data_IF_225048774746
#
_entry.id   IF_225048774746
#
_cell.length_a   1.000
_cell.length_b   1.000
_cell.length_c   1.000
_cell.angle_alpha   90.00
_cell.angle_beta   90.00
_cell.angle_gamma   90.00
#
_symmetry.space_group_name_H-M   'P 1'
#
loop_
_entity.id
_entity.type
_entity.pdbx_description
1 polymer ?
#
# COMPACT_ATOMS: atom_id res chain seq x y z
N UNK A 1 -12.29 -17.30 -8.54
CA UNK A 1 -11.62 -17.75 -9.47
C UNK A 1 -10.13 -18.18 -8.88
N UNK A 2 -9.66 -19.80 -9.39
CA UNK A 2 -8.03 -20.02 -9.05
C UNK A 2 -7.58 -19.00 -9.81
N UNK A 3 -6.20 -18.74 -8.92
CA UNK A 3 -5.63 -17.61 -10.10
C UNK A 3 -5.01 -19.07 -11.17
N UNK A 4 -4.70 -18.80 -12.11
CA UNK A 4 -4.34 -19.38 -13.53
C UNK A 4 -2.41 -19.72 -12.80
N UNK A 5 -2.18 -20.53 -12.87
CA UNK A 5 -0.76 -20.40 -12.04
C UNK A 5 0.25 -20.91 -13.30
N UNK A 6 1.46 -19.81 -13.80
CA UNK A 6 1.43 -19.74 -15.02
C UNK A 6 3.56 -19.95 -14.28
N UNK A 7 4.16 -20.75 -15.31
CA UNK A 7 5.73 -20.69 -14.94
C UNK A 7 5.99 -19.92 -16.36
N UNK A 8 6.83 -18.80 -15.23
CA UNK A 8 7.65 -17.52 -15.79
C UNK A 8 8.99 -17.29 -16.07
N UNK A 9 9.47 -16.35 -17.27
CA UNK A 9 10.77 -16.29 -17.70
C UNK A 9 11.93 -16.28 -16.40
N UNK A 10 11.80 -16.11 -15.75
CA UNK A 10 12.87 -16.13 -14.71
C UNK A 10 12.70 -17.31 -13.50
N UNK A 11 11.75 -18.43 -14.46
CA UNK A 11 12.29 -20.11 -13.90
C UNK A 11 11.18 -19.98 -12.56
N UNK A 12 10.67 -19.48 -11.87
CA UNK A 12 9.57 -19.87 -10.86
C UNK A 12 7.88 -19.33 -11.24
N UNK A 13 7.33 -19.95 -10.48
CA UNK A 13 6.08 -19.71 -10.54
C UNK A 13 5.35 -19.11 -9.86
N UNK A 14 3.98 -18.82 -10.73
CA UNK A 14 3.03 -17.21 -9.94
C UNK A 14 1.67 -16.96 -10.89
N UNK A 15 1.03 -15.86 -10.51
CA UNK A 15 -0.30 -15.73 -11.50
C UNK A 15 0.29 -13.86 -11.40
N UNK A 16 -0.21 -13.79 -12.45
CA UNK A 16 -0.26 -12.08 -13.09
C UNK A 16 -0.98 -11.46 -12.37
N UNK A 17 -1.55 -11.79 -11.10
CA UNK A 17 -2.56 -10.89 -10.26
C UNK A 17 -1.58 -11.03 -8.78
N UNK A 18 -0.41 -11.40 -8.82
CA UNK A 18 0.32 -11.27 -7.70
C UNK A 18 1.44 -11.00 -8.15
N UNK A 19 2.70 -10.28 -6.85
CA UNK A 19 3.61 -9.89 -7.19
C UNK A 19 4.36 -10.66 -7.22
N UNK A 20 5.72 -10.46 -7.95
CA UNK A 20 6.65 -11.53 -8.05
C UNK A 20 7.54 -11.96 -6.86
N UNK A 21 7.39 -11.62 -6.12
CA UNK A 21 7.66 -12.12 -4.21
C UNK A 21 6.48 -13.14 -3.86
N UNK A 22 5.48 -13.59 -4.56
CA UNK A 22 4.79 -14.30 -4.36
C UNK A 22 5.25 -15.59 -4.64
N UNK A 23 6.00 -15.46 -5.97
CA UNK A 23 6.78 -16.46 -6.76
C UNK A 23 6.84 -18.12 -6.08
N UNK A 24 7.13 -19.19 -6.30
CA UNK A 24 7.24 -20.60 -5.64
C UNK A 24 8.35 -20.94 -6.92
N UNK A 25 8.84 -21.91 -6.32
CA UNK A 25 10.05 -22.79 -7.20
C UNK A 25 8.72 -23.92 -7.93
N UNK A 26 7.60 -24.21 -7.26
CA UNK A 26 6.67 -25.50 -8.10
C UNK A 26 5.53 -24.66 -7.63
N UNK A 27 4.37 -24.86 -8.54
CA UNK A 27 2.73 -24.66 -8.34
C UNK A 27 2.29 -24.63 -7.10
N UNK A 28 2.55 -25.70 -6.57
CA UNK A 28 1.73 -26.21 -4.80
C UNK A 28 2.73 -24.92 -3.98
N UNK A 29 3.57 -24.95 -3.86
CA UNK A 29 4.43 -23.95 -2.91
C UNK A 29 3.72 -22.51 -3.43
N UNK A 30 3.64 -21.81 -4.41
CA UNK A 30 3.46 -20.83 -4.87
C UNK A 30 2.17 -20.59 -4.81
N UNK A 31 0.80 -21.84 -4.46
CA UNK A 31 -0.61 -21.96 -4.38
C UNK A 31 -0.74 -21.69 -3.01
N UNK A 32 0.17 -22.70 -1.71
CA UNK A 32 0.18 -23.15 -0.08
C UNK A 32 0.54 -21.67 0.24
N UNK A 33 1.50 -20.46 -0.61
CA UNK A 33 2.10 -19.15 0.15
C UNK A 33 0.67 -18.24 -0.44
N UNK A 34 0.28 -18.17 -1.57
CA UNK A 34 -0.86 -16.98 -2.17
C UNK A 34 -1.75 -17.50 -1.27
N UNK A 35 -2.60 -18.43 -1.08
CA UNK A 35 -3.44 -18.76 -0.54
C UNK A 35 -3.26 -18.26 1.23
N UNK A 36 -2.17 -18.77 1.85
CA UNK A 36 -1.78 -18.28 3.15
C UNK A 36 -2.25 -16.86 3.70
N UNK A 37 -1.78 -16.15 2.73
CA UNK A 37 -1.39 -14.43 2.49
C UNK A 37 -2.69 -14.12 2.46
N UNK A 38 -3.54 -14.60 1.05
CA UNK A 38 -5.13 -14.49 1.17
C UNK A 38 -6.12 -14.69 2.60
N UNK A 39 -5.79 -15.32 3.17
CA UNK A 39 -6.56 -15.63 4.30
C UNK A 39 -6.17 -14.72 5.08
N UNK A 40 -4.98 -14.47 5.44
CA UNK A 40 -4.55 -13.60 6.89
C UNK A 40 -4.84 -12.07 5.97
N UNK A 41 -5.15 -11.68 4.55
CA UNK A 41 -5.51 -10.74 4.58
C UNK A 41 -6.86 -10.14 4.07
N UNK A 42 -7.36 -11.53 4.27
CA UNK A 42 -9.12 -11.28 4.03
C UNK A 42 -9.68 -11.55 5.55
N UNK A 43 -8.96 -12.41 6.61
CA UNK A 43 -9.16 -12.44 8.56
C UNK A 43 -8.91 -10.67 8.59
N UNK A 44 -7.68 -9.91 8.50
CA UNK A 44 -7.36 -8.75 8.63
C UNK A 44 -8.76 -7.67 7.83
N UNK A 45 -8.93 -7.65 6.75
CA UNK A 45 -10.10 -6.69 5.79
C UNK A 45 -11.06 -7.08 6.73
N UNK A 46 -11.30 -8.13 7.19
CA UNK A 46 -13.00 -8.23 7.60
C UNK A 46 -13.03 -7.31 8.95
N UNK A 47 -12.22 -7.33 9.27
CA UNK A 47 -12.24 -6.85 10.85
C UNK A 47 -11.78 -5.15 10.99
N UNK A 48 -11.29 -4.68 9.63
CA UNK A 48 -10.28 -3.29 10.01
C UNK A 48 -11.64 -2.14 10.03
N UNK A 49 -11.27 -1.04 10.72
CA UNK A 49 -12.78 -0.25 10.65
C UNK A 49 -12.20 1.11 9.56
N UNK A 50 -11.18 0.82 9.39
CA UNK A 50 -10.62 1.57 7.80
C UNK A 50 -9.72 1.29 7.09
N UNK A 51 -9.96 1.63 5.78
CA UNK A 51 -9.32 1.21 4.87
C UNK A 51 -8.52 2.29 3.67
N UNK A 52 -7.01 1.98 3.86
CA UNK A 52 -6.41 3.14 3.34
C UNK A 52 -6.28 2.75 1.86
N UNK A 53 -6.45 3.57 0.57
CA UNK A 53 -5.86 3.27 -0.89
C UNK A 53 -4.90 4.11 -1.36
N UNK A 54 -4.06 4.00 -1.68
CA UNK A 54 -3.33 5.00 -2.54
C UNK A 54 -3.31 4.65 -4.00
N UNK A 55 -3.82 5.44 -5.16
CA UNK A 55 -3.86 5.40 -6.01
C UNK A 55 -2.37 5.67 -6.60
N UNK A 56 -2.01 4.84 -7.44
CA UNK A 56 -0.37 5.21 -8.30
C UNK A 56 -0.96 6.02 -9.40
N UNK A 57 -1.80 4.96 -10.40
CA UNK A 57 -1.93 5.41 -11.86
C UNK A 57 -2.85 4.83 -12.38
N UNK A 58 -3.79 6.11 -13.28
CA UNK A 58 -4.66 5.65 -14.36
C UNK A 58 -4.44 4.38 -15.36
N UNK A 59 -3.13 4.31 -15.61
CA UNK A 59 -3.09 3.34 -16.36
C UNK A 59 -3.08 1.64 -15.95
N UNK A 60 -3.80 0.66 -16.64
CA UNK A 60 -3.51 -0.68 -16.68
C UNK A 60 -3.83 -1.37 -17.53
N UNK A 61 -3.04 -2.67 -17.09
CA UNK A 61 -2.60 -3.77 -18.02
C UNK A 61 -3.46 -4.85 -18.11
N UNK A 62 -3.89 -5.26 -19.36
CA UNK A 62 -4.89 -6.65 -19.72
C UNK A 62 -3.88 -7.28 -19.89
N UNK A 63 -3.71 -8.94 -20.07
CA UNK A 63 -3.86 -9.90 -20.85
C UNK A 63 -5.08 -10.83 -20.94
N UNK A 64 -5.31 -10.94 -22.30
CA UNK A 64 -6.09 -12.05 -22.69
C UNK A 64 -7.52 -11.26 -22.54
N UNK A 65 -7.44 -9.80 -22.44
CA UNK A 65 -9.22 -9.39 -21.86
C UNK A 65 -8.90 -9.19 -20.91
N UNK A 66 -8.34 -9.95 -19.74
CA UNK A 66 -8.34 -9.74 -17.90
C UNK A 66 -7.08 -8.71 -17.56
N UNK A 67 -7.69 -8.10 -16.70
CA UNK A 67 -6.55 -7.39 -15.78
C UNK A 67 -5.52 -7.86 -15.23
N UNK A 68 -4.52 -7.14 -15.28
CA UNK A 68 -3.18 -7.91 -14.59
C UNK A 68 -2.70 -7.29 -13.42
N UNK A 69 -1.97 -7.53 -12.65
CA UNK A 69 -1.26 -6.78 -11.21
C UNK A 69 0.10 -6.80 -11.47
N UNK A 70 0.57 -7.47 -12.37
CA UNK A 70 1.96 -7.73 -12.86
C UNK A 70 2.34 -8.46 -14.03
N UNK A 71 3.49 -7.69 -14.82
CA UNK A 71 4.07 -8.22 -16.32
C UNK A 71 4.85 -9.64 -15.99
N UNK A 72 5.69 -9.96 -15.38
CA UNK A 72 6.29 -11.20 -14.61
C UNK A 72 7.37 -11.34 -15.59
N UNK A 73 8.06 -9.90 -16.53
CA UNK A 73 9.08 -10.07 -17.27
C UNK A 73 8.73 -10.84 -18.43
N UNK A 74 7.17 -10.87 -19.16
CA UNK A 74 6.68 -11.35 -19.96
C UNK A 74 7.06 -9.79 -21.00
N UNK A 75 7.19 -10.58 -22.50
CA UNK A 75 7.21 -9.36 -23.59
C UNK A 75 5.60 -8.49 -23.83
N UNK A 76 6.19 -7.55 -23.73
CA UNK A 76 5.00 -6.24 -23.69
C UNK A 76 3.99 -6.38 -24.97
N UNK A 77 4.18 -7.11 -26.15
CA UNK A 77 3.30 -7.38 -26.87
C UNK A 77 2.56 -8.23 -26.62
N UNK A 78 2.52 -8.88 -25.46
CA UNK A 78 1.29 -10.32 -24.85
C UNK A 78 0.23 -9.32 -24.14
N UNK A 79 0.35 -7.64 -23.91
CA UNK A 79 -0.31 -6.78 -22.70
C UNK A 79 -0.97 -5.97 -23.76
N UNK A 80 -2.03 -5.50 -23.47
CA UNK A 80 -2.42 -4.35 -23.53
C UNK A 80 -2.50 -3.33 -22.51
N UNK A 81 -2.50 -2.09 -23.00
CA UNK A 81 -2.14 -1.04 -22.15
C UNK A 81 -3.69 0.22 -22.36
N UNK A 82 -4.42 -0.38 -21.47
CA UNK A 82 -5.49 0.67 -21.06
C UNK A 82 -5.40 1.80 -20.23
N UNK A 83 -6.24 3.18 -20.65
CA UNK A 83 -6.49 4.14 -19.91
C UNK A 83 -7.34 4.14 -18.70
N UNK A 84 -7.53 3.81 -17.53
CA UNK A 84 -8.99 4.31 -17.13
C UNK A 84 -9.74 5.44 -16.93
N UNK A 85 -10.88 5.82 -17.32
CA UNK A 85 -11.60 7.05 -17.15
C UNK A 85 -11.42 6.63 -15.64
N UNK A 86 -11.76 8.31 -15.07
CA UNK A 86 -12.38 9.01 -13.92
C UNK A 86 -14.04 7.76 -13.53
N UNK A 87 -14.51 8.00 -14.40
CA UNK A 87 -15.95 7.04 -14.40
C UNK A 87 -15.74 5.43 -14.41
N UNK A 88 -14.37 4.90 -14.93
CA UNK A 88 -14.67 3.68 -14.91
C UNK A 88 -13.79 3.23 -14.10
N UNK A 89 -13.05 4.23 -13.32
CA UNK A 89 -12.19 3.70 -11.90
C UNK A 89 -13.34 3.72 -10.87
N UNK A 90 -14.24 4.71 -10.40
CA UNK A 90 -15.37 5.03 -9.75
C UNK A 90 -16.55 3.75 -9.63
N UNK A 91 -16.27 3.45 -10.80
CA UNK A 91 -17.26 1.67 -11.05
C UNK A 91 -16.65 0.94 -10.37
N UNK A 92 -15.52 0.69 -10.98
CA UNK A 92 -14.72 -0.54 -10.39
C UNK A 92 -14.50 -0.63 -8.88
N UNK A 93 -15.03 0.44 -8.29
CA UNK A 93 -14.54 0.61 -6.67
C UNK A 93 -16.11 0.98 -6.29
N UNK A 94 -17.09 0.95 -6.46
CA UNK A 94 -18.56 1.21 -6.46
C UNK A 94 -19.18 -0.54 -5.71
N UNK A 95 -18.71 -1.28 -5.99
CA UNK A 95 -19.51 -2.56 -5.37
C UNK A 95 -18.80 -2.71 -4.21
N UNK A 96 -17.27 -2.30 -4.40
CA UNK A 96 -16.60 -2.75 -3.00
C UNK A 96 -17.05 -1.92 -1.68
N UNK A 97 -17.11 -0.78 -2.11
CA UNK A 97 -17.73 0.78 -1.12
C UNK A 97 -18.67 -0.07 -0.99
N UNK A 98 -19.94 -0.04 -1.62
CA UNK A 98 -21.22 -0.99 -1.13
C UNK A 98 -21.60 -1.50 -0.44
N UNK A 99 -20.70 -3.02 -0.38
CA UNK A 99 -20.47 -4.19 0.09
C UNK A 99 -20.14 -4.05 1.41
N UNK A 100 -19.10 -2.76 1.52
CA UNK A 100 -18.76 -2.68 3.08
C UNK A 100 -18.77 -0.82 3.34
N UNK A 101 -20.00 -0.97 3.69
CA UNK A 101 -20.40 0.56 3.71
C UNK A 101 -20.24 0.55 5.36
N UNK A 102 -19.63 -0.22 6.34
CA UNK A 102 -19.57 -0.08 7.54
C UNK A 102 -18.23 0.64 7.74
N UNK A 103 -17.06 0.45 6.67
CA UNK A 103 -15.42 0.92 6.52
C UNK A 103 -15.69 2.00 6.32
N UNK A 104 -14.78 2.59 6.30
CA UNK A 104 -14.18 4.10 6.40
C UNK A 104 -12.95 4.03 5.51
N UNK A 105 -13.48 4.74 4.58
CA UNK A 105 -12.21 4.49 3.17
C UNK A 105 -11.88 5.99 3.22
N UNK A 106 -10.16 5.87 3.45
CA UNK A 106 -9.31 6.83 2.66
C UNK A 106 -8.50 6.89 1.43
N UNK A 107 -8.92 7.70 0.96
CA UNK A 107 -8.25 7.64 -0.61
C UNK A 107 -7.16 8.21 -0.70
N UNK A 108 -6.06 8.11 -1.02
CA UNK A 108 -5.08 9.34 -1.95
C UNK A 108 -4.59 9.18 -3.37
N UNK A 109 -4.06 9.72 -3.96
CA UNK A 109 -3.04 9.69 -4.99
C UNK A 109 -1.91 9.96 -4.65
N UNK A 110 -0.92 8.44 -5.13
CA UNK A 110 0.32 8.97 -4.60
C UNK A 110 1.34 9.62 -5.59
N UNK A 111 2.15 10.44 -4.80
CA UNK A 111 2.82 11.60 -5.40
C UNK A 111 3.98 11.05 -6.40
N UNK A 112 4.58 10.16 -6.35
CA UNK A 112 5.18 9.15 -6.64
C UNK A 112 5.13 8.92 -8.51
N UNK A 113 5.66 9.80 -9.12
CA UNK A 113 5.96 10.29 -10.68
C UNK A 113 6.29 9.24 -11.38
N UNK A 114 5.29 8.87 -12.59
CA UNK A 114 5.26 7.42 -13.17
C UNK A 114 5.56 8.73 -15.24
N UNK A 115 7.18 8.68 -14.89
CA UNK A 115 7.95 9.29 -15.90
C UNK A 115 7.55 8.62 -17.17
N UNK A 116 7.64 7.01 -17.22
CA UNK A 116 7.47 6.10 -18.83
C UNK A 116 6.28 6.87 -19.23
N UNK A 117 5.64 7.66 -19.06
CA UNK A 117 4.44 8.43 -20.00
C UNK A 117 4.73 10.11 -19.93
N UNK A 118 5.99 10.29 -19.49
CA UNK A 118 6.38 11.95 -19.58
C UNK A 118 5.60 12.33 -18.39
N UNK A 119 6.20 13.84 -18.21
CA UNK A 119 5.12 14.96 -17.51
C UNK A 119 3.63 15.05 -17.46
N UNK A 120 3.52 15.37 -18.82
CA UNK A 120 2.14 15.40 -19.23
C UNK A 120 1.12 14.11 -19.04
N UNK A 121 1.45 12.80 -19.42
CA UNK A 121 1.00 11.47 -19.30
C UNK A 121 0.63 10.96 -17.63
N UNK A 122 1.78 11.78 -17.01
CA UNK A 122 1.55 11.24 -15.11
C UNK A 122 0.17 12.48 -14.86
N UNK A 123 0.35 13.84 -15.13
CA UNK A 123 -0.56 15.00 -15.25
C UNK A 123 -2.14 14.53 -15.62
N UNK A 124 -2.15 13.53 -16.36
CA UNK A 124 -3.37 13.44 -16.57
C UNK A 124 -3.88 12.13 -16.23
N UNK A 125 -2.99 10.84 -15.52
CA UNK A 125 -3.42 10.43 -14.79
C UNK A 125 -3.86 10.81 -13.63
N UNK A 126 -3.27 11.08 -12.83
CA UNK A 126 -3.14 11.76 -11.55
C UNK A 126 -4.45 12.69 -11.63
N UNK A 127 -4.39 13.65 -12.68
CA UNK A 127 -6.01 14.25 -12.52
C UNK A 127 -7.65 13.04 -12.62
N UNK A 128 -6.71 11.93 -13.55
CA UNK A 128 -8.16 11.25 -13.40
C UNK A 128 -8.43 10.57 -12.46
N UNK A 129 -7.22 9.83 -11.73
CA UNK A 129 -7.79 9.30 -10.13
C UNK A 129 -8.23 10.69 -9.38
N UNK A 130 -7.80 11.78 -9.30
CA UNK A 130 -8.61 12.80 -8.44
C UNK A 130 -10.49 12.84 -8.80
N UNK A 131 -10.32 13.13 -9.83
CA UNK A 131 -11.68 12.97 -10.94
C UNK A 131 -12.52 11.99 -10.28
N UNK A 132 -11.96 10.67 -10.20
CA UNK A 132 -12.52 9.74 -9.87
C UNK A 132 -12.66 9.45 -8.45
N UNK A 133 -11.90 9.72 -7.60
CA UNK A 133 -11.90 9.86 -5.94
C UNK A 133 -13.14 11.19 -5.57
N UNK A 134 -13.31 11.99 -6.42
CA UNK A 134 -14.20 13.04 -5.89
C UNK A 134 -15.32 12.77 -5.84
N UNK A 135 -15.95 11.25 -7.32
CA UNK A 135 -16.71 11.14 -8.05
C UNK A 135 -17.21 10.36 -6.58
N UNK A 136 -16.68 9.36 -6.36
CA UNK A 136 -16.54 8.88 -4.93
C UNK A 136 -16.76 8.95 -3.44
N UNK A 137 -16.45 10.33 -3.16
CA UNK A 137 -16.95 11.28 -2.16
C UNK A 137 -18.21 11.63 -2.36
N UNK A 138 -18.79 11.89 -3.65
CA UNK A 138 -20.07 12.98 -4.05
C UNK A 138 -21.15 11.47 -3.44
N UNK A 139 -20.94 10.31 -3.79
CA UNK A 139 -22.04 9.53 -3.98
C UNK A 139 -21.62 8.22 -2.30
N UNK A 140 -20.57 8.12 -1.92
CA UNK A 140 -20.24 7.58 -0.56
C UNK A 140 -19.89 8.48 0.80
N UNK A 141 -20.88 8.25 1.36
CA UNK A 141 -20.60 9.68 2.64
C UNK A 141 -19.68 8.77 4.01
N UNK A 142 -18.66 7.84 3.66
CA UNK A 142 -17.78 7.01 4.21
C UNK A 142 -16.46 7.10 3.23
N UNK A 143 -16.53 7.91 2.54
CA UNK A 143 -15.47 8.06 1.52
C UNK A 143 -14.87 9.31 1.89
N UNK A 144 -13.23 9.49 2.26
CA UNK A 144 -12.53 10.26 2.44
C UNK A 144 -11.16 10.48 1.64
N UNK A 145 -11.05 12.12 1.09
CA UNK A 145 -9.60 11.98 0.29
C UNK A 145 -8.33 12.40 1.29
N UNK A 146 -7.24 11.88 1.30
CA UNK A 146 -6.21 12.73 1.65
C UNK A 146 -5.66 13.10 1.18
N UNK A 147 -4.72 14.63 0.81
CA UNK A 147 -4.32 15.05 -0.20
C UNK A 147 -2.35 14.20 -0.49
N UNK A 148 -2.00 13.86 -0.35
CA UNK A 148 -0.66 13.20 -0.52
C UNK A 148 0.04 13.40 -1.32
N UNK A 149 -0.60 13.92 -2.55
CA UNK A 149 -0.06 14.31 -3.92
C UNK A 149 0.42 16.20 -3.92
N UNK A 150 -0.75 16.37 -3.24
CA UNK A 150 -0.92 18.46 -3.77
C UNK A 150 0.37 18.68 -2.09
N UNK A 151 0.36 18.03 -1.02
CA UNK A 151 1.13 17.88 0.06
C UNK A 151 2.75 17.90 -0.56
N UNK A 152 3.01 17.25 -1.53
CA UNK A 152 4.30 17.06 -2.72
C UNK A 152 4.33 18.38 -3.43
N UNK A 153 3.23 18.23 -4.33
CA UNK A 153 3.41 18.98 -5.35
C UNK A 153 3.45 20.75 -4.89
N UNK A 154 2.49 21.20 -3.99
CA UNK A 154 2.37 22.30 -3.60
C UNK A 154 2.74 22.74 -2.29
N UNK A 155 2.77 22.30 -1.40
CA UNK A 155 3.53 22.40 0.01
C UNK A 155 5.04 22.28 -0.05
N UNK A 156 5.91 20.97 -1.04
CA UNK A 156 7.18 21.13 -0.51
C UNK A 156 7.67 21.34 -1.38
N UNK A 157 6.74 21.23 -2.93
CA UNK A 157 7.30 21.88 -4.18
C UNK A 157 8.52 22.06 -4.86
N UNK A 158 9.87 21.36 -4.54
CA UNK A 158 11.13 21.16 -4.55
C UNK A 158 11.81 19.66 -4.91
N UNK A 159 12.56 19.52 -5.87
CA UNK A 159 13.08 18.46 -6.26
C UNK A 159 14.00 17.56 -5.00
N UNK A 160 14.47 18.38 -4.03
CA UNK A 160 14.98 17.96 -2.73
C UNK A 160 14.74 17.18 -1.95
N UNK A 161 12.85 16.95 -2.01
CA UNK A 161 12.15 16.26 -1.51
C UNK A 161 12.36 15.10 -2.25
N UNK A 162 12.94 14.90 -3.03
CA UNK A 162 12.79 13.68 -3.97
C UNK A 162 14.22 12.53 -3.81
N UNK A 163 13.89 10.94 -3.91
CA UNK A 163 15.03 10.67 -3.36
C UNK A 163 16.17 10.64 -5.03
N UNK A 164 17.20 10.15 -5.24
CA UNK A 164 18.54 10.36 -6.13
C UNK A 164 18.08 9.59 -7.83
N UNK A 165 16.86 9.04 -7.52
CA UNK A 165 16.19 8.71 -9.07
C UNK A 165 15.52 9.76 -9.22
N UNK A 166 14.87 10.75 -8.32
CA UNK A 166 14.09 11.58 -9.18
C UNK A 166 12.49 11.55 -9.15
N UNK A 167 11.95 10.21 -9.07
CA UNK A 167 10.82 9.67 -8.99
C UNK A 167 10.45 8.92 -7.69
N UNK A 168 11.04 8.73 -6.87
CA UNK A 168 10.46 8.10 -5.86
C UNK A 168 10.64 9.41 -4.54
N UNK A 169 10.09 9.33 -3.20
CA UNK A 169 10.14 10.32 -2.44
C UNK A 169 11.47 10.48 -1.62
N UNK A 170 12.34 11.11 -0.69
CA UNK A 170 12.63 10.77 0.19
C UNK A 170 12.35 10.70 1.39
N UNK A 171 13.24 9.50 2.21
CA UNK A 171 12.39 9.60 3.82
C UNK A 171 11.82 10.47 4.56
N UNK A 172 13.24 11.61 4.66
CA UNK A 172 12.25 12.71 5.25
C UNK A 172 11.05 12.95 4.76
N UNK A 173 10.50 13.30 3.30
CA UNK A 173 9.41 13.69 2.83
C UNK A 173 8.24 12.70 3.04
N UNK A 174 8.57 11.52 3.02
CA UNK A 174 7.87 10.11 3.67
C UNK A 174 7.23 9.76 4.74
N UNK A 175 7.97 10.71 6.17
CA UNK A 175 7.86 10.78 7.42
C UNK A 175 7.20 12.17 7.15
N UNK A 176 7.48 13.08 6.86
CA UNK A 176 6.00 14.00 6.45
C UNK A 176 5.06 14.15 6.15
N UNK A 177 4.78 13.40 4.87
CA UNK A 177 3.17 13.16 4.84
C UNK A 177 2.45 12.20 6.13
N UNK A 178 3.25 10.70 6.25
CA UNK A 178 2.90 10.29 7.27
C UNK A 178 2.45 11.22 8.80
N UNK A 179 3.23 12.17 9.03
CA UNK A 179 2.70 13.28 10.41
C UNK A 179 1.47 13.85 9.74
N UNK A 180 1.45 14.51 8.39
CA UNK A 180 0.26 14.98 8.42
C UNK A 180 -0.85 14.19 7.85
N UNK A 181 -0.75 12.78 7.82
CA UNK A 181 -1.62 11.23 7.68
C UNK A 181 -2.23 11.65 8.89
N UNK A 182 -1.33 10.94 10.00
CA UNK A 182 -1.85 10.72 11.14
C UNK A 182 -2.39 11.83 11.93
N UNK A 183 -2.56 13.22 11.47
CA UNK A 183 -2.97 14.35 12.15
C UNK A 183 -4.25 14.59 11.36
N UNK A 184 -4.22 14.19 10.52
CA UNK A 184 -5.79 14.20 9.72
C UNK A 184 -6.46 12.73 10.18
N UNK A 185 -6.09 11.82 10.30
CA UNK A 185 -6.97 10.70 10.45
C UNK A 185 -6.96 10.11 11.86
N UNK A 186 -5.73 10.27 12.77
CA UNK A 186 -6.17 9.40 14.11
C UNK A 186 -5.74 10.70 15.23
N UNK A 187 -6.86 10.16 16.41
CA UNK A 187 -6.54 10.83 17.52
C UNK A 187 -5.13 10.73 18.38
N UNK A 188 -5.28 11.90 19.08
CA UNK A 188 -3.95 11.77 20.05
C UNK A 188 -3.50 10.67 20.37
N UNK A 189 -4.37 9.40 20.96
CA UNK A 189 -3.28 8.75 22.11
C UNK A 189 -3.21 7.44 20.32
N UNK A 190 -3.36 7.62 19.43
CA UNK A 190 -3.44 6.85 18.19
C UNK A 190 -2.15 7.10 17.70
N UNK A 191 -1.95 8.65 17.62
CA UNK A 191 -0.57 9.21 17.27
C UNK A 191 0.86 9.03 18.22
N UNK A 192 0.47 8.84 19.73
CA UNK A 192 1.12 8.57 20.93
C UNK A 192 1.66 6.58 20.33
N UNK A 193 0.66 5.72 20.21
CA UNK A 193 1.21 4.95 19.93
C UNK A 193 1.85 4.81 18.95
N UNK A 194 1.52 5.66 17.95
CA UNK A 194 2.26 5.27 16.78
C UNK A 194 4.06 5.96 16.49
N UNK A 195 4.55 6.56 17.37
CA UNK A 195 5.69 7.01 18.17
C UNK A 195 6.23 6.25 19.11
N UNK A 196 5.68 5.66 19.40
CA UNK A 196 6.16 4.02 20.36
C UNK A 196 6.32 3.00 19.59
N UNK A 197 5.52 2.84 18.37
CA UNK A 197 5.90 1.21 17.67
C UNK A 197 6.54 1.90 16.79
N UNK A 198 7.25 3.68 16.28
CA UNK A 198 8.24 3.93 15.49
C UNK A 198 9.65 3.45 16.10
N UNK A 199 9.78 4.32 17.94
CA UNK A 199 10.71 4.14 18.29
C UNK A 199 11.43 2.60 18.42
N UNK A 200 10.18 1.81 18.74
CA UNK A 200 10.74 0.12 19.03
C UNK A 200 10.88 -0.27 17.41
N UNK A 201 10.54 0.19 16.72
CA UNK A 201 10.64 -0.51 15.22
C UNK A 201 12.33 -0.13 14.67
N UNK A 202 12.61 1.26 14.96
CA UNK A 202 13.92 1.46 14.91
C UNK A 202 14.98 0.93 16.03
N UNK A 203 14.80 0.87 17.02
CA UNK A 203 15.18 -0.69 17.73
C UNK A 203 15.73 -1.61 17.70
N UNK A 204 14.68 -2.56 17.30
CA UNK A 204 14.75 -3.58 16.41
C UNK A 204 15.33 -3.68 15.19
N UNK A 205 15.55 -2.66 14.49
CA UNK A 205 16.02 -2.74 13.44
C UNK A 205 17.17 -2.60 13.18
N UNK A 206 17.90 -2.16 14.55
CA UNK A 206 19.57 -1.90 14.83
C UNK A 206 20.41 -2.73 14.94
N UNK A 207 21.62 -3.55 14.14
CA UNK A 207 22.01 -4.44 14.13
C UNK A 207 23.43 -4.28 14.79
N UNK A 208 23.34 -4.98 16.40
CA UNK A 208 23.99 -4.96 17.28
C UNK A 208 25.44 -5.23 17.40
N UNK A 209 26.69 -4.92 17.49
CA UNK A 209 28.09 -4.69 17.62
C UNK A 209 28.30 -6.05 18.42
N UNK A 210 27.73 -6.88 19.24
CA UNK A 210 28.19 -8.06 19.91
C UNK A 210 26.71 -9.08 19.76
N UNK A 211 26.33 -9.07 18.79
CA UNK A 211 25.07 -10.10 18.37
C UNK A 211 24.73 -11.48 19.79
N UNK A 212 25.57 -11.99 19.83
CA UNK A 212 25.97 -12.55 20.71
C UNK A 212 26.68 -12.49 22.29
N UNK A 213 26.40 -11.42 22.49
CA UNK A 213 26.67 -10.83 24.53
C UNK A 213 25.54 -11.27 25.26
N UNK A 214 25.78 -11.39 26.13
CA UNK A 214 24.25 -11.27 26.94
C UNK A 214 23.77 -10.12 27.21
N UNK A 215 24.30 -8.65 27.24
CA UNK A 215 23.70 -7.40 27.09
C UNK A 215 22.60 -7.50 25.89
N UNK A 216 23.24 -7.50 24.75
CA UNK A 216 22.43 -8.42 22.76
C UNK A 216 21.34 -8.76 24.26
N UNK A 217 21.25 -10.08 24.13
CA UNK A 217 20.08 -10.95 24.84
C UNK A 217 19.05 -10.24 25.68
N UNK A 218 19.83 -9.75 26.61
CA UNK A 218 18.92 -8.68 27.78
C UNK A 218 18.33 -7.59 26.68
N UNK A 219 18.99 -7.02 26.00
CA UNK A 219 18.31 -6.49 25.16
C UNK A 219 17.19 -6.45 24.06
N UNK A 220 17.41 -7.09 23.53
CA UNK A 220 16.15 -8.56 22.32
C UNK A 220 15.36 -8.98 23.28
N UNK A 221 15.74 -9.42 24.76
CA UNK A 221 14.18 -9.71 25.53
C UNK A 221 13.28 -8.77 25.76
N UNK A 222 14.42 -7.46 26.07
CA UNK A 222 13.28 -5.78 26.39
C UNK A 222 12.72 -5.82 25.65
N UNK A 223 13.00 -5.38 24.16
CA UNK A 223 12.43 -5.28 23.02
C UNK A 223 11.43 -6.14 22.86
N UNK A 224 11.02 -7.54 22.65
CA UNK A 224 9.86 -8.63 22.37
C UNK A 224 9.05 -8.05 23.58
N UNK A 225 9.57 -8.02 24.79
CA UNK A 225 8.46 -7.37 25.88
C UNK A 225 7.65 -6.55 25.37
N UNK A 226 8.33 -5.35 25.36
CA UNK A 226 7.52 -4.26 25.34
C UNK A 226 6.86 -4.12 23.53
N UNK A 227 7.16 -5.20 22.82
CA UNK A 227 6.32 -4.88 21.82
C UNK A 227 5.05 -6.06 22.18
N UNK A 228 5.29 -6.95 22.92
CA UNK A 228 3.91 -8.00 23.22
C UNK A 228 3.26 -6.65 23.75
N UNK A 229 3.55 -6.05 24.57
CA UNK A 229 2.77 -5.29 25.55
C UNK A 229 2.05 -3.57 24.54
N UNK A 230 2.77 -3.25 23.80
CA UNK A 230 2.48 -2.88 22.83
C UNK A 230 1.39 -3.06 22.08
N UNK A 231 1.24 -4.51 21.19
CA UNK A 231 0.05 -4.78 20.74
C UNK A 231 -0.96 -5.30 21.19
N UNK A 232 -0.84 -5.56 22.94
CA UNK A 232 -1.98 -6.45 23.46
C UNK A 232 -2.70 -4.64 24.06
N UNK A 233 -2.19 -3.63 23.82
CA UNK A 233 -2.68 -2.07 23.92
C UNK A 233 -3.31 -1.84 22.91
N UNK A 234 -2.53 -1.64 21.53
CA UNK A 234 -3.24 -1.37 20.36
C UNK A 234 -4.56 -2.50 20.29
N UNK A 235 -4.57 -3.83 20.63
CA UNK A 235 -5.59 -4.83 20.87
C UNK A 235 -6.54 -4.37 21.55
N UNK A 236 -6.78 -4.14 22.50
CA UNK A 236 -7.22 -3.72 23.16
C UNK A 236 -8.27 -2.49 23.18
N UNK A 237 -7.56 -1.41 22.43
CA UNK A 237 -8.31 -0.27 21.94
C UNK A 237 -8.87 -0.72 20.47
N UNK A 238 -8.51 -1.64 19.82
CA UNK A 238 -9.56 -2.03 18.61
C UNK A 238 -10.53 -2.88 18.76
N UNK A 239 -10.79 -3.04 20.29
CA UNK A 239 -11.92 -3.94 20.74
C UNK A 239 -13.07 -3.11 21.57
N UNK A 240 -12.83 -1.64 21.91
CA UNK A 240 -13.38 -0.48 22.15
C UNK A 240 -13.70 0.64 20.87
N UNK A 241 -13.72 0.03 20.14
CA UNK A 241 -14.31 1.13 18.91
C UNK A 241 -15.25 0.05 18.22
#
# INVERSE_FOLDING_TARGET
EQAEVMHFPYGAYGSLNHHTSFSGEDADSFLAHANAQLKKASDFFLTADVVVITFGTAWTYTYQGKVVANCHKMPARFFNRDFLSPEKTAELMTPLLQRHHNKTWIMTVSPIRHWGDGAHGNQLSKASLLLAIERLQDSFPNVRYFPSYELVMDELRDYRYYAADMCHLGEETIRYILERFLEAAADEETRDLVKKMEKLNASLAHKPLFPKSEQNFIFSKKLEKQRAELLQTIGNKRKLC
#
